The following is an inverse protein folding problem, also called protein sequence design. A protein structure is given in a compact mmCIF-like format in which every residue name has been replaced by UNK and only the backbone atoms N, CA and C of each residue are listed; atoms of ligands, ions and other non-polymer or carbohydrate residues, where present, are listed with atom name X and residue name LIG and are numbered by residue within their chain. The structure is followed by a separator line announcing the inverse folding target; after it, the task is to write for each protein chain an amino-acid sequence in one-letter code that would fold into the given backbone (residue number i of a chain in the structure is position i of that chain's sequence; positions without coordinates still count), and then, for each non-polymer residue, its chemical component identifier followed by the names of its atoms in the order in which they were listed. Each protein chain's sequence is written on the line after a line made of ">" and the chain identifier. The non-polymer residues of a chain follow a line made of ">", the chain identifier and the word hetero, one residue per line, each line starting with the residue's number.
data_IF_959339994809
#
_entry.id   IF_959339994809
#
_cell.length_a   1.000
_cell.length_b   1.000
_cell.length_c   1.000
_cell.angle_alpha   90.00
_cell.angle_beta   90.00
_cell.angle_gamma   90.00
#
_symmetry.space_group_name_H-M   'P 1'
#
loop_
_entity.id
_entity.type
_entity.pdbx_description
1 polymer ?
#
# COMPACT_ATOMS: atom_id res chain seq x y z
N UNK A 1 10.70 3.36 0.78
CA UNK A 1 11.14 2.68 1.30
C UNK A 1 12.91 2.70 0.66
N UNK A 2 13.75 2.63 1.09
CA UNK A 2 14.95 2.40 0.61
C UNK A 2 15.43 0.89 0.42
N UNK A 3 15.77 0.98 -0.81
CA UNK A 3 16.23 -0.77 -0.90
C UNK A 3 18.10 -0.65 -1.33
N UNK A 4 18.12 -1.43 -0.60
CA UNK A 4 19.51 -1.38 -0.73
C UNK A 4 20.25 -2.81 -1.35
N UNK A 5 21.57 -3.21 -2.08
CA UNK A 5 21.75 -4.58 -2.44
C UNK A 5 22.95 -4.64 -2.79
N UNK A 6 23.58 -5.64 -1.91
CA UNK A 6 24.96 -6.01 -2.64
C UNK A 6 25.52 -7.13 -3.01
N UNK A 7 26.57 -6.93 -4.37
CA UNK A 7 26.96 -8.07 -5.08
C UNK A 7 28.39 -7.55 -4.73
N UNK A 8 28.93 -8.93 -4.84
CA UNK A 8 30.17 -9.45 -4.08
C UNK A 8 30.64 -10.86 -5.13
N UNK A 9 32.05 -10.70 -5.70
CA UNK A 9 32.70 -11.65 -6.59
C UNK A 9 34.03 -11.32 -5.82
N UNK A 10 34.59 -13.00 -5.80
CA UNK A 10 36.16 -13.67 -5.09
C UNK A 10 36.60 -13.82 -6.26
N UNK A 11 37.40 -13.35 -6.72
CA UNK A 11 38.77 -13.68 -8.05
C UNK A 11 39.84 -13.97 -7.87
N UNK A 12 40.88 -15.32 -8.67
CA UNK A 12 42.23 -15.54 -8.57
C UNK A 12 42.90 -14.28 -8.66
N UNK A 13 43.86 -14.65 -8.33
CA UNK A 13 45.08 -13.60 -8.64
C UNK A 13 45.22 -13.29 -9.98
N UNK A 14 44.86 -14.30 -10.73
CA UNK A 14 44.62 -13.37 -12.35
C UNK A 14 43.57 -12.75 -12.61
N UNK A 15 42.50 -12.28 -11.64
CA UNK A 15 41.12 -11.91 -11.91
C UNK A 15 40.49 -12.72 -12.22
N UNK A 16 40.65 -14.14 -12.30
CA UNK A 16 39.30 -14.35 -12.93
C UNK A 16 37.88 -14.97 -11.66
N UNK A 17 37.14 -14.53 -12.25
CA UNK A 17 35.82 -14.96 -11.07
C UNK A 17 36.18 -16.39 -10.89
N UNK A 18 35.82 -16.71 -9.23
CA UNK A 18 35.91 -17.80 -9.12
C UNK A 18 34.33 -17.77 -8.24
N UNK A 19 33.70 -17.17 -7.49
CA UNK A 19 32.27 -17.29 -6.93
C UNK A 19 31.98 -15.98 -6.45
N UNK A 20 30.75 -15.74 -6.86
CA UNK A 20 29.62 -14.95 -7.06
C UNK A 20 28.30 -15.06 -5.83
N UNK A 21 27.87 -13.76 -5.27
CA UNK A 21 27.15 -14.03 -4.27
C UNK A 21 26.60 -12.54 -4.33
N UNK A 22 25.36 -12.45 -3.80
CA UNK A 22 24.36 -11.05 -3.49
C UNK A 22 23.78 -11.55 -2.40
N UNK A 23 23.08 -10.36 -1.83
CA UNK A 23 22.43 -9.96 -1.09
C UNK A 23 21.94 -9.07 -1.04
N UNK A 24 20.32 -9.04 -0.32
CA UNK A 24 19.39 -8.02 -0.04
C UNK A 24 19.53 -7.41 1.13
N UNK A 25 19.75 -5.72 1.22
CA UNK A 25 20.02 -5.01 2.45
C UNK A 25 18.41 -4.50 3.34
N UNK A 26 17.58 -4.96 3.71
CA UNK A 26 16.29 -4.71 3.94
C UNK A 26 16.04 -3.91 5.52
N UNK A 27 17.22 -3.14 6.13
CA UNK A 27 17.32 -2.61 6.87
C UNK A 27 16.91 -1.28 6.84
N UNK A 28 15.80 -0.50 7.86
CA UNK A 28 15.64 1.13 7.62
C UNK A 28 17.34 1.83 8.48
N UNK A 29 18.05 1.23 9.11
CA UNK A 29 19.11 1.67 9.90
C UNK A 29 20.00 1.59 8.72
N UNK A 30 20.37 1.25 7.88
CA UNK A 30 20.97 1.31 6.59
C UNK A 30 20.56 2.32 5.49
N UNK A 31 20.00 3.16 5.64
CA UNK A 31 19.43 3.94 4.73
C UNK A 31 20.53 4.87 4.75
N UNK A 32 21.70 5.21 5.54
CA UNK A 32 22.62 5.72 5.38
C UNK A 32 23.53 5.10 4.12
N UNK A 33 23.86 5.80 2.86
CA UNK A 33 24.91 5.30 2.43
C UNK A 33 26.63 4.62 2.43
N UNK A 34 27.15 4.84 3.48
CA UNK A 34 28.13 4.59 4.32
C UNK A 34 28.05 3.51 5.29
N UNK A 35 26.64 3.29 5.75
CA UNK A 35 26.32 2.35 6.38
C UNK A 35 26.54 0.71 6.09
N UNK A 36 25.45 1.11 4.31
CA UNK A 36 25.24 0.18 3.14
C UNK A 36 26.28 -0.53 2.52
N UNK A 37 27.72 0.50 2.76
CA UNK A 37 29.10 -0.04 2.13
C UNK A 37 29.51 -0.50 3.17
N UNK A 38 29.62 0.09 4.46
CA UNK A 38 30.09 -1.00 5.64
C UNK A 38 29.94 -2.37 5.74
N UNK A 39 28.54 -2.35 6.09
CA UNK A 39 27.84 -3.52 6.11
C UNK A 39 27.69 -4.46 4.56
N UNK A 40 27.75 -4.29 3.60
CA UNK A 40 28.57 -5.07 2.63
C UNK A 40 29.93 -5.37 2.28
N UNK A 41 30.73 -4.78 2.87
CA UNK A 41 32.57 -4.95 3.23
C UNK A 41 32.05 -5.90 4.18
N UNK A 42 31.45 -6.08 5.85
CA UNK A 42 31.70 -6.92 6.60
C UNK A 42 30.46 -8.43 5.90
N UNK A 43 29.93 -8.57 4.84
CA UNK A 43 29.32 -9.48 4.58
C UNK A 43 30.22 -10.42 3.66
N UNK A 44 30.96 -9.17 2.90
CA UNK A 44 31.68 -9.87 2.01
C UNK A 44 33.50 -10.70 2.90
N UNK A 45 33.85 -10.33 3.61
CA UNK A 45 34.63 -10.53 4.58
C UNK A 45 34.45 -11.81 5.20
N UNK A 46 33.08 -11.80 6.01
CA UNK A 46 32.44 -12.76 6.77
C UNK A 46 32.16 -14.23 5.89
N UNK A 47 31.82 -14.05 4.27
CA UNK A 47 31.65 -14.89 3.68
C UNK A 47 33.11 -15.49 3.47
N UNK A 48 34.26 -14.50 2.70
CA UNK A 48 35.00 -14.90 2.01
C UNK A 48 35.97 -15.67 3.39
N UNK A 49 35.78 -15.55 4.70
CA UNK A 49 36.65 -16.37 6.04
C UNK A 49 35.60 -18.08 5.86
N UNK A 50 34.60 -17.60 5.56
CA UNK A 50 33.73 -19.03 5.53
C UNK A 50 34.25 -19.77 4.32
N UNK A 51 34.90 -19.46 3.50
CA UNK A 51 35.69 -19.94 2.49
C UNK A 51 36.78 -20.47 2.53
N UNK A 52 37.41 -20.10 3.36
CA UNK A 52 38.72 -20.45 4.06
C UNK A 52 39.77 -19.22 3.46
N UNK A 53 39.70 -18.51 3.23
CA UNK A 53 40.28 -17.36 2.45
C UNK A 53 41.02 -16.88 3.51
N UNK A 54 42.42 -16.85 3.40
CA UNK A 54 43.51 -16.42 4.20
C UNK A 54 44.13 -14.74 4.09
N UNK A 55 43.97 -14.87 2.48
CA UNK A 55 44.62 -13.19 2.08
C UNK A 55 43.92 -12.85 1.18
N UNK A 56 43.53 -11.59 1.61
CA UNK A 56 42.60 -10.37 0.54
C UNK A 56 42.69 -9.40 0.23
N UNK A 57 42.12 -8.86 -1.29
CA UNK A 57 42.30 -7.87 -1.54
C UNK A 57 41.00 -6.98 -1.87
N UNK A 58 40.65 -5.91 -1.27
CA UNK A 58 39.41 -5.67 -1.19
C UNK A 58 39.48 -4.13 -2.23
N UNK A 59 38.36 -3.94 -2.95
CA UNK A 59 38.69 -2.53 -3.36
C UNK A 59 37.02 -1.38 -3.08
N UNK A 60 37.62 -0.34 -2.54
CA UNK A 60 36.43 0.95 -2.47
C UNK A 60 36.65 1.74 -3.30
N UNK A 61 35.38 2.56 -4.11
CA UNK A 61 35.13 3.98 -4.92
C UNK A 61 35.33 4.54 -3.93
N UNK A 62 34.29 4.75 -3.05
CA UNK A 62 34.30 5.94 -1.96
C UNK A 62 35.63 5.91 -1.48
N UNK A 63 36.09 7.43 -1.35
CA UNK A 63 37.17 7.36 -0.27
C UNK A 63 36.67 7.83 1.23
N UNK A 64 36.03 8.26 1.50
CA UNK A 64 35.96 8.62 2.85
C UNK A 64 35.51 6.91 3.84
N UNK A 65 35.01 6.00 2.95
CA UNK A 65 35.30 4.64 3.33
C UNK A 65 36.56 3.98 2.86
N UNK A 66 37.49 4.33 2.21
CA UNK A 66 38.70 3.86 2.19
C UNK A 66 39.20 4.34 3.05
N UNK A 67 39.58 6.01 3.61
CA UNK A 67 40.36 6.15 4.66
C UNK A 67 39.68 5.55 6.54
N UNK A 68 38.47 5.47 6.16
CA UNK A 68 37.72 4.20 8.19
C UNK A 68 38.63 3.15 7.69
N UNK A 69 39.03 2.23 6.85
CA UNK A 69 38.89 1.10 6.28
C UNK A 69 40.47 0.88 6.80
N UNK A 70 41.42 1.69 6.52
CA UNK A 70 42.43 2.22 6.62
C UNK A 70 43.00 2.64 7.92
N UNK A 71 42.35 3.19 8.40
CA UNK A 71 42.16 4.08 10.04
C UNK A 71 43.20 5.31 9.65
N UNK A 72 42.86 5.86 8.39
CA UNK A 72 43.30 7.24 8.15
C UNK A 72 42.29 8.33 8.99
N UNK A 73 40.93 7.98 8.47
CA UNK A 73 40.01 8.84 9.72
C UNK A 73 39.04 8.30 10.12
N UNK A 74 38.21 8.51 11.06
CA UNK A 74 37.43 8.02 12.26
C UNK A 74 35.95 8.57 11.55
N UNK A 75 35.28 8.04 11.63
CA UNK A 75 33.13 8.46 11.36
C UNK A 75 33.17 9.04 12.86
N UNK A 76 32.47 10.21 12.68
CA UNK A 76 31.45 11.12 14.00
C UNK A 76 29.94 10.56 14.29
N UNK A 77 29.51 9.54 13.47
CA UNK A 77 28.36 9.06 13.66
C UNK A 77 28.56 7.59 14.09
N UNK A 78 27.90 7.70 15.34
CA UNK A 78 27.83 6.36 16.40
C UNK A 78 27.71 4.80 15.64
N UNK A 79 26.81 4.66 14.37
CA UNK A 79 26.23 3.95 13.93
C UNK A 79 27.44 3.12 13.19
N UNK A 80 27.87 4.07 11.87
CA UNK A 80 29.13 4.23 11.40
C UNK A 80 30.06 3.67 12.18
N UNK A 81 30.81 4.53 12.84
CA UNK A 81 31.52 4.01 14.08
C UNK A 81 31.82 2.23 13.99
N UNK A 82 30.81 2.02 14.57
CA UNK A 82 30.25 0.47 15.08
C UNK A 82 30.62 -0.74 13.73
N UNK A 83 29.82 -0.03 12.57
CA UNK A 83 30.20 -0.97 11.82
C UNK A 83 32.13 -0.71 11.12
N UNK A 84 32.52 0.42 11.41
CA UNK A 84 34.09 0.58 10.91
C UNK A 84 35.04 -0.56 12.22
N UNK A 85 34.22 -0.32 13.50
CA UNK A 85 34.92 -1.45 14.45
C UNK A 85 34.87 -3.09 13.72
N UNK A 86 33.61 -3.52 13.19
CA UNK A 86 33.73 -4.82 12.87
C UNK A 86 34.25 -4.91 12.06
N UNK A 87 34.24 -4.65 10.96
CA UNK A 87 35.60 -3.87 9.53
C UNK A 87 36.57 -4.15 10.17
N UNK A 88 37.14 -3.65 10.59
CA UNK A 88 38.50 -3.63 11.59
C UNK A 88 39.17 -4.94 12.21
N UNK A 89 37.89 -5.56 13.12
CA UNK A 89 38.21 -6.71 13.81
C UNK A 89 37.75 -7.91 12.68
N UNK A 90 37.31 -8.26 11.71
CA UNK A 90 37.43 -8.98 10.41
C UNK A 90 38.56 -8.85 10.07
N UNK A 91 39.41 -7.95 9.30
CA UNK A 91 40.69 -7.75 8.93
C UNK A 91 41.52 -8.30 9.64
N UNK A 92 41.41 -8.35 11.08
CA UNK A 92 42.51 -8.99 11.74
C UNK A 92 42.49 -10.41 11.58
N UNK A 93 41.27 -10.97 11.59
CA UNK A 93 41.27 -12.86 10.97
C UNK A 93 41.87 -13.25 9.54
N UNK A 94 42.04 -12.44 9.02
CA UNK A 94 43.23 -12.69 7.78
C UNK A 94 44.62 -12.61 8.12
N UNK A 95 45.25 -13.72 7.92
CA UNK A 95 46.54 -13.75 7.53
C UNK A 95 47.52 -12.37 6.49
N UNK A 96 46.43 -11.97 6.05
CA UNK A 96 46.96 -10.65 4.74
C UNK A 96 45.57 -10.10 4.60
N UNK A 97 45.15 -8.74 4.80
CA UNK A 97 43.97 -8.27 4.35
C UNK A 97 44.53 -6.53 3.75
N UNK A 98 44.39 -5.99 2.56
CA UNK A 98 44.54 -4.68 2.17
C UNK A 98 43.19 -4.45 1.37
N UNK A 99 42.80 -3.14 1.41
CA UNK A 99 42.21 -2.17 1.20
C UNK A 99 42.95 -1.62 0.24
N UNK A 100 42.22 -1.16 -1.27
CA UNK A 100 42.35 -0.47 -2.06
C UNK A 100 41.64 0.77 -2.77
N UNK A 101 42.17 1.55 -3.71
CA UNK A 101 40.77 2.71 -4.11
C UNK A 101 40.66 1.64 -5.38
N UNK A 102 39.50 1.66 -6.32
CA UNK A 102 38.92 1.42 -7.49
C UNK A 102 39.84 2.23 -8.30
N UNK A 103 40.80 1.50 -9.21
CA UNK A 103 41.41 2.37 -9.83
C UNK A 103 41.13 1.59 -11.50
N UNK A 104 40.54 1.93 -12.50
CA UNK A 104 40.49 1.47 -13.72
C UNK A 104 40.64 -0.09 -13.69
N UNK A 105 39.62 -0.54 -13.01
CA UNK A 105 39.00 -1.97 -12.89
C UNK A 105 37.45 -2.00 -13.69
N UNK A 106 37.19 -3.11 -14.26
CA UNK A 106 35.94 -3.54 -14.67
C UNK A 106 34.74 -3.93 -13.61
N UNK A 107 34.02 -2.96 -13.01
CA UNK A 107 33.07 -3.85 -11.97
C UNK A 107 31.39 -3.86 -12.45
N UNK A 108 31.37 -4.09 -13.97
CA UNK A 108 30.19 -4.43 -14.26
C UNK A 108 29.70 -5.60 -13.96
N UNK A 109 30.35 -6.54 -13.62
CA UNK A 109 29.69 -8.25 -12.78
C UNK A 109 29.07 -7.81 -11.62
N UNK A 110 30.00 -6.95 -11.03
CA UNK A 110 29.81 -6.93 -9.25
C UNK A 110 28.39 -6.03 -8.93
N UNK A 111 28.39 -4.75 -9.88
CA UNK A 111 27.20 -4.15 -9.83
C UNK A 111 26.18 -4.53 -10.78
N UNK A 112 26.02 -5.71 -11.66
CA UNK A 112 25.08 -6.69 -12.00
C UNK A 112 24.14 -7.48 -10.86
N UNK A 113 25.81 -7.95 -10.34
CA UNK A 113 24.94 -8.84 -8.90
C UNK A 113 24.05 -7.80 -7.59
N UNK A 114 24.67 -6.81 -7.38
CA UNK A 114 24.17 -5.94 -6.53
C UNK A 114 22.50 -5.40 -7.31
N UNK A 115 22.52 -5.26 -8.39
CA UNK A 115 21.29 -4.77 -9.57
C UNK A 115 20.50 -5.85 -9.02
N UNK A 116 21.20 -6.82 -9.40
CA UNK A 116 20.07 -8.66 -9.18
C UNK A 116 19.50 -8.73 -7.87
N UNK A 117 20.64 -8.46 -6.67
CA UNK A 117 19.94 -8.31 -5.55
C UNK A 117 18.83 -7.58 -5.24
N UNK A 118 19.17 -6.29 -5.72
CA UNK A 118 17.72 -5.43 -5.54
C UNK A 118 16.69 -5.63 -6.06
N UNK A 119 17.00 -6.29 -7.59
CA UNK A 119 15.59 -6.77 -8.29
C UNK A 119 15.36 -8.00 -7.55
N UNK A 120 15.92 -8.70 -6.56
CA UNK A 120 15.27 -9.39 -6.16
C UNK A 120 14.87 -9.69 -4.52
N UNK A 121 14.65 -8.21 -4.55
CA UNK A 121 13.70 -7.94 -3.67
C UNK A 121 12.98 -7.03 -4.51
N UNK A 122 12.35 -7.12 -5.28
CA UNK A 122 11.93 -6.56 -6.43
C UNK A 122 11.10 -6.90 -7.57
N UNK A 123 11.58 -8.32 -7.49
CA UNK A 123 11.01 -9.40 -9.09
C UNK A 123 10.59 -10.19 -8.13
N UNK A 124 8.97 -10.61 -9.34
CA UNK A 124 7.95 -11.04 -9.41
C UNK A 124 8.06 -12.36 -10.12
N UNK A 125 7.92 -13.87 -9.82
CA UNK A 125 7.91 -14.75 -10.66
C UNK A 125 7.17 -14.63 -12.34
N UNK A 126 7.74 -14.48 -12.81
CA UNK A 126 7.56 -14.67 -14.34
C UNK A 126 6.96 -15.67 -15.08
N UNK A 127 5.37 -15.82 -14.64
CA UNK A 127 4.68 -16.75 -14.69
C UNK A 127 3.03 -16.25 -14.42
N UNK A 128 2.81 -14.89 -13.96
CA UNK A 128 1.41 -14.88 -13.76
C UNK A 128 0.92 -13.55 -14.71
N UNK A 129 0.61 -13.52 -15.79
CA UNK A 129 0.26 -12.31 -16.59
C UNK A 129 -0.39 -11.17 -16.37
N UNK A 130 -0.19 -10.82 -14.92
CA UNK A 130 -0.89 -9.33 -14.64
C UNK A 130 -0.04 -7.89 -13.92
N UNK A 131 0.51 -7.51 -14.90
CA UNK A 131 1.24 -6.35 -14.37
C UNK A 131 1.19 -6.04 -13.31
N UNK A 132 2.12 -5.37 -12.49
CA UNK A 132 1.70 -4.87 -10.96
C UNK A 132 0.44 -3.57 -11.11
N UNK A 133 0.54 -2.39 -12.29
CA UNK A 133 -0.24 -1.51 -12.54
C UNK A 133 -1.73 -2.45 -12.69
N UNK A 134 -1.81 -3.08 -13.04
CA UNK A 134 -3.12 -4.04 -13.36
C UNK A 134 -3.49 -4.24 -12.19
N UNK A 135 -2.75 -5.16 -11.15
CA UNK A 135 -3.24 -5.57 -10.04
C UNK A 135 -3.43 -4.35 -9.19
N UNK A 136 -2.75 -3.50 -8.80
CA UNK A 136 -2.95 -2.54 -8.59
C UNK A 136 -4.36 -1.62 -8.51
N UNK A 137 -4.53 -1.51 -10.08
CA UNK A 137 -5.70 -0.69 -10.13
C UNK A 137 -7.09 -1.92 -10.55
N UNK A 138 -6.43 -2.80 -10.23
CA UNK A 138 -8.15 -3.75 -9.74
C UNK A 138 -8.07 -3.95 -8.26
N UNK A 139 -7.24 -3.47 -7.62
CA UNK A 139 -7.66 -3.88 -5.99
C UNK A 139 -8.19 -2.60 -5.81
N UNK A 140 -7.84 -0.71 -6.79
CA UNK A 140 -8.16 0.65 -6.58
C UNK A 140 -9.45 0.32 -6.91
N UNK A 141 -10.10 -0.35 -8.23
CA UNK A 141 -11.28 -0.60 -9.19
C UNK A 141 -12.26 -1.67 -7.89
N UNK A 142 -11.92 -2.38 -6.74
CA UNK A 142 -12.67 -3.39 -5.96
C UNK A 142 -12.89 -2.19 -4.77
N UNK A 143 -12.87 -1.08 -4.51
CA UNK A 143 -13.07 -0.23 -3.85
C UNK A 143 -12.46 -0.26 -2.52
N UNK A 144 -11.08 -1.14 -2.70
CA UNK A 144 -10.19 -1.51 -1.14
C UNK A 144 -8.86 -0.87 -1.06
N UNK A 145 -8.76 -0.56 0.32
CA UNK A 145 -7.36 -0.53 0.61
C UNK A 145 -6.08 -1.25 -0.55
N UNK A 146 -5.16 -0.88 -0.77
CA UNK A 146 -4.45 -1.78 -1.60
C UNK A 146 -3.21 -2.09 -0.57
N UNK A 147 -3.54 -3.73 -0.79
CA UNK A 147 -2.28 -4.44 -0.08
C UNK A 147 -1.56 -4.68 -1.04
N UNK A 148 -0.29 -5.13 -0.35
CA UNK A 148 0.98 -5.36 -1.12
C UNK A 148 0.55 -6.85 -1.81
N UNK A 149 0.99 -6.39 -3.06
CA UNK A 149 0.37 -7.52 -4.03
C UNK A 149 1.65 -8.87 -3.93
N UNK A 150 2.20 -9.29 -3.31
CA UNK A 150 2.84 -9.91 -2.67
C UNK A 150 1.93 -10.84 -2.37
N UNK A 151 1.84 -12.59 -2.70
CA UNK A 151 1.32 -13.49 -2.43
C UNK A 151 1.59 -13.84 -0.89
N UNK A 152 0.88 -13.80 -0.09
CA UNK A 152 0.42 -14.18 1.43
C UNK A 152 1.20 -12.90 2.38
N UNK A 153 1.50 -11.53 1.84
CA UNK A 153 1.53 -10.54 2.18
C UNK A 153 0.48 -10.02 2.45
N UNK A 154 -0.06 -9.40 3.45
CA UNK A 154 -1.40 -8.41 3.91
C UNK A 154 -1.11 -7.43 4.83
N UNK A 155 -0.16 -7.06 4.08
CA UNK A 155 0.52 -5.76 4.51
C UNK A 155 -0.06 -4.27 3.75
N UNK A 156 -0.56 -3.49 4.09
CA UNK A 156 -0.92 -1.75 3.70
C UNK A 156 -0.11 -1.44 2.71
N UNK A 157 -0.22 -1.13 1.31
CA UNK A 157 0.76 -0.11 1.00
C UNK A 157 1.00 1.28 1.39
N UNK A 158 2.19 1.83 1.59
CA UNK A 158 2.31 2.98 2.03
C UNK A 158 2.33 3.84 0.55
N UNK A 159 1.60 5.57 0.85
CA UNK A 159 1.69 6.10 0.11
C UNK A 159 3.08 6.46 -1.02
N UNK A 160 3.94 6.65 0.30
CA UNK A 160 5.55 7.06 -0.47
C UNK A 160 5.94 5.56 -1.31
N UNK A 161 5.31 4.57 -1.39
CA UNK A 161 6.04 3.58 -1.84
C UNK A 161 5.06 3.30 -3.16
N UNK A 162 4.31 4.15 -3.73
CA UNK A 162 3.38 4.21 -5.19
C UNK A 162 4.15 5.38 -5.72
N UNK A 163 4.41 6.21 -4.99
CA UNK A 163 5.16 7.47 -5.89
C UNK A 163 5.69 6.86 -7.02
N UNK A 164 5.38 7.46 -8.50
CA UNK A 164 6.63 7.21 -9.54
C UNK A 164 6.12 5.71 -10.26
N UNK A 165 5.25 5.01 -9.68
CA UNK A 165 4.14 4.11 -10.05
C UNK A 165 3.15 4.18 -10.22
N UNK A 166 2.58 4.91 -9.84
CA UNK A 166 0.80 5.30 -10.17
C UNK A 166 1.02 6.81 -10.44
N UNK A 167 -0.54 7.23 -11.12
CA UNK A 167 -0.85 8.79 -11.30
C UNK A 167 -0.77 9.29 -10.00
N UNK A 168 -1.05 10.56 -10.09
CA UNK A 168 -1.65 11.41 -8.79
C UNK A 168 -3.02 10.97 -8.29
N UNK A 169 -3.83 11.15 -9.50
CA UNK A 169 -4.95 10.28 -9.51
C UNK A 169 -5.54 9.22 -8.50
N UNK A 170 -4.56 8.25 -8.72
CA UNK A 170 -4.32 7.03 -8.26
C UNK A 170 -3.87 7.08 -6.50
N UNK A 171 -3.41 8.12 -6.55
CA UNK A 171 -2.69 8.59 -5.22
C UNK A 171 -3.77 8.93 -4.18
N UNK A 172 -4.62 10.03 -4.92
CA UNK A 172 -5.55 10.84 -4.40
C UNK A 172 -6.60 9.71 -3.65
N UNK A 173 -7.17 8.41 -4.95
CA UNK A 173 -7.75 7.64 -4.77
C UNK A 173 -7.85 6.81 -3.25
N UNK A 174 -5.97 6.67 -3.41
CA UNK A 174 -6.06 5.61 -1.87
C UNK A 174 -5.87 6.43 -0.81
N UNK A 175 -5.73 7.66 -0.57
CA UNK A 175 -5.42 8.90 0.24
C UNK A 175 -6.99 8.58 0.63
N UNK A 176 -7.84 8.78 -0.05
CA UNK A 176 -9.58 8.51 -0.03
C UNK A 176 -9.90 7.34 0.50
N UNK A 177 -9.54 6.25 0.06
CA UNK A 177 -9.73 4.74 0.33
C UNK A 177 -9.42 4.52 2.22
N UNK A 178 -8.46 5.17 2.31
CA UNK A 178 -7.52 4.73 3.36
C UNK A 178 -8.25 5.56 4.82
N UNK A 179 -8.52 6.93 4.36
CA UNK A 179 -9.36 7.94 5.00
C UNK A 179 -11.52 7.20 5.27
N UNK A 180 -11.84 6.45 4.14
CA UNK A 180 -13.24 6.05 4.11
C UNK A 180 -12.82 4.51 5.19
N UNK A 181 -11.83 3.95 5.03
CA UNK A 181 -11.42 3.10 5.63
C UNK A 181 -11.60 2.86 7.34
N UNK A 182 -10.69 4.23 7.73
CA UNK A 182 -10.91 4.65 8.96
C UNK A 182 -11.94 5.13 9.70
N UNK A 183 -13.10 5.62 9.18
CA UNK A 183 -14.40 5.97 9.52
C UNK A 183 -15.24 4.31 9.43
N UNK A 184 -15.65 4.16 10.49
CA UNK A 184 -16.60 3.00 10.51
C UNK A 184 -17.87 3.02 9.73
N UNK A 185 -18.43 2.35 8.78
CA UNK A 185 -19.20 2.37 7.70
C UNK A 185 -20.38 2.97 8.28
N UNK A 186 -21.07 2.75 9.82
CA UNK A 186 -22.21 3.22 10.10
C UNK A 186 -22.05 4.49 10.18
N UNK A 187 -20.93 5.11 10.67
CA UNK A 187 -20.54 6.39 10.70
C UNK A 187 -19.98 7.50 9.42
N UNK A 188 -20.14 6.75 7.82
CA UNK A 188 -19.59 7.28 7.13
C UNK A 188 -20.96 8.16 6.39
N UNK A 189 -20.45 9.04 6.54
CA UNK A 189 -21.54 10.33 5.31
C UNK A 189 -20.62 10.96 4.28
N UNK A 190 -21.50 10.92 3.29
CA UNK A 190 -21.18 11.45 2.07
C UNK A 190 -22.01 13.10 1.75
N UNK A 191 -21.48 13.90 1.46
CA UNK A 191 -21.84 14.91 0.61
C UNK A 191 -22.84 14.63 -0.67
N UNK A 192 -24.19 14.89 -0.92
CA UNK A 192 -25.02 14.18 -1.76
C UNK A 192 -24.59 14.73 -2.94
N UNK A 193 -24.39 15.96 -2.81
CA UNK A 193 -23.65 17.07 -4.09
C UNK A 193 -22.85 15.99 -5.19
N UNK A 194 -23.32 15.76 -6.85
CA UNK A 194 -22.03 15.21 -7.30
C UNK A 194 -20.86 15.48 -7.77
N UNK A 195 -20.85 16.84 -7.58
CA UNK A 195 -19.54 17.63 -7.82
C UNK A 195 -18.90 17.92 -6.42
N UNK A 196 -19.47 17.58 -5.05
CA UNK A 196 -18.26 17.57 -4.10
C UNK A 196 -17.92 15.80 -3.40
N UNK A 197 -19.21 15.17 -3.42
CA UNK A 197 -19.02 13.64 -2.80
C UNK A 197 -18.00 13.87 -1.56
N UNK A 198 -18.02 14.96 -1.02
CA UNK A 198 -16.72 14.84 0.31
C UNK A 198 -17.31 13.81 1.37
N UNK A 199 -16.42 12.61 1.32
CA UNK A 199 -16.95 12.46 3.02
C UNK A 199 -16.46 12.68 4.45
N UNK A 200 -17.49 12.29 4.91
CA UNK A 200 -17.46 13.03 6.77
C UNK A 200 -17.66 12.16 7.79
N UNK A 201 -17.52 11.92 8.90
CA UNK A 201 -18.21 10.81 9.81
C UNK A 201 -18.97 11.72 10.27
N UNK A 202 -20.18 10.79 10.64
CA UNK A 202 -21.21 11.53 11.51
C UNK A 202 -20.75 12.21 13.04
N UNK A 203 -19.71 11.50 13.36
CA UNK A 203 -19.16 11.93 14.99
C UNK A 203 -19.02 13.62 14.23
N UNK A 204 -18.02 13.65 13.77
CA UNK A 204 -17.18 15.24 13.25
C UNK A 204 -18.43 16.03 13.20
N UNK A 205 -19.52 15.46 12.22
CA UNK A 205 -20.83 16.06 11.80
C UNK A 205 -21.54 16.58 13.20
N UNK A 206 -21.79 15.51 14.25
CA UNK A 206 -22.36 15.78 15.25
C UNK A 206 -21.54 16.94 15.84
N UNK A 207 -20.14 16.80 16.34
CA UNK A 207 -19.59 17.82 17.17
C UNK A 207 -19.81 19.23 17.02
N UNK A 208 -20.20 19.40 15.54
CA UNK A 208 -20.39 20.88 14.72
C UNK A 208 -22.30 21.20 15.35
N UNK A 209 -22.81 20.59 16.09
CA UNK A 209 -24.13 21.12 16.28
C UNK A 209 -24.35 21.32 17.54
N UNK A 210 -25.66 21.81 17.52
CA UNK A 210 -25.88 22.06 19.29
C UNK A 210 -26.61 20.51 20.03
N UNK A 211 -26.01 20.12 21.15
CA UNK A 211 -26.80 18.69 21.32
C UNK A 211 -27.96 19.35 21.66
N UNK A 212 -28.78 19.96 21.82
CA UNK A 212 -30.31 19.96 22.38
C UNK A 212 -30.57 20.29 20.75
N UNK A 213 -29.86 20.22 19.57
CA UNK A 213 -31.05 20.08 18.11
C UNK A 213 -30.79 18.83 17.45
N UNK A 214 -32.30 18.32 17.59
CA UNK A 214 -32.69 16.69 17.15
C UNK A 214 -32.75 16.31 15.43
N UNK A 215 -32.66 17.91 14.55
CA UNK A 215 -32.39 18.04 13.32
C UNK A 215 -31.77 16.87 12.87
N UNK A 216 -32.35 16.53 11.40
CA UNK A 216 -31.50 15.54 10.72
C UNK A 216 -30.82 16.23 9.50
N UNK A 217 -30.76 17.93 9.48
CA UNK A 217 -30.15 18.36 8.58
C UNK A 217 -28.52 17.65 9.39
N UNK A 218 -27.97 18.13 7.96
CA UNK A 218 -26.47 17.81 8.36
C UNK A 218 -25.64 18.89 7.07
N UNK A 219 -24.73 19.97 7.97
CA UNK A 219 -24.14 20.37 6.72
C UNK A 219 -22.26 19.80 6.11
N UNK A 220 -22.11 19.91 4.61
CA UNK A 220 -20.50 19.61 4.36
C UNK A 220 -19.63 20.65 4.68
N UNK A 221 -18.57 20.04 5.30
CA UNK A 221 -17.70 20.73 5.40
C UNK A 221 -16.33 21.57 4.50
N UNK A 222 -16.67 20.65 3.57
CA UNK A 222 -15.89 21.29 2.58
C UNK A 222 -16.96 22.34 1.72
N UNK A 223 -18.31 21.99 1.05
CA UNK A 223 -18.77 22.94 0.36
C UNK A 223 -19.76 23.27 0.74
N UNK A 224 -20.18 23.50 2.02
CA UNK A 224 -21.52 23.89 3.14
C UNK A 224 -22.63 23.59 2.80
N UNK A 225 -22.96 22.60 1.66
CA UNK A 225 -24.07 21.91 1.39
C UNK A 225 -24.91 21.56 2.82
N UNK A 226 -26.45 22.10 3.00
CA UNK A 226 -27.26 21.54 3.81
C UNK A 226 -28.03 20.32 3.22
N UNK A 227 -28.09 19.37 3.71
CA UNK A 227 -28.98 18.51 3.50
C UNK A 227 -29.28 17.28 4.60
N UNK A 228 -30.33 16.21 4.37
CA UNK A 228 -30.88 15.38 5.05
C UNK A 228 -30.81 14.14 4.91
N UNK A 229 -30.36 13.48 6.29
CA UNK A 229 -29.08 12.65 6.68
C UNK A 229 -29.98 11.20 6.52
N UNK A 230 -31.46 11.40 6.48
CA UNK A 230 -32.05 10.26 6.44
C UNK A 230 -32.44 9.85 4.45
N UNK A 231 -32.60 10.84 4.26
CA UNK A 231 -32.80 10.34 2.63
C UNK A 231 -31.29 10.88 1.44
N UNK A 232 -30.85 11.96 2.07
CA UNK A 232 -29.28 12.51 1.41
C UNK A 232 -30.05 13.35 0.59
N UNK A 233 -30.45 14.26 0.53
CA UNK A 233 -31.33 14.87 -0.68
C UNK A 233 -30.56 16.35 0.06
N UNK A 234 -30.88 17.86 -0.71
CA UNK A 234 -30.57 18.88 -0.41
C UNK A 234 -31.79 19.11 0.81
N UNK A 235 -31.66 20.02 1.90
CA UNK A 235 -32.16 20.14 2.61
C UNK A 235 -33.73 20.67 2.55
N UNK A 236 -34.59 20.07 3.27
CA UNK A 236 -35.93 20.28 2.79
C UNK A 236 -36.63 20.84 4.13
N UNK A 237 -36.44 22.01 4.84
CA UNK A 237 -37.15 22.36 6.01
C UNK A 237 -38.86 22.35 6.08
N UNK A 238 -39.11 21.54 6.98
CA UNK A 238 -40.98 22.01 6.99
C UNK A 238 -41.35 20.62 6.43
N UNK A 239 -40.64 19.60 6.00
CA UNK A 239 -41.34 18.62 5.14
C UNK A 239 -40.71 17.04 5.90
N UNK A 240 -41.60 16.26 5.73
CA UNK A 240 -40.69 14.75 6.46
C UNK A 240 -40.34 14.28 4.63
N UNK A 241 -39.78 13.63 4.94
CA UNK A 241 -38.53 13.02 3.72
C UNK A 241 -39.73 12.45 2.48
N UNK A 242 -41.02 11.71 2.86
CA UNK A 242 -41.76 11.56 2.27
C UNK A 242 -43.02 12.06 1.49
N UNK A 243 -42.95 13.28 2.34
CA UNK A 243 -43.11 14.60 1.83
C UNK A 243 -42.71 15.62 0.74
N UNK A 244 -41.44 15.28 0.67
CA UNK A 244 -40.44 15.53 -0.32
C UNK A 244 -40.49 14.99 -0.97
N UNK A 245 -40.36 13.98 -0.86
CA UNK A 245 -40.50 13.15 -2.15
C UNK A 245 -41.51 12.81 -3.34
N UNK A 246 -42.46 13.54 -3.14
CA UNK A 246 -43.91 13.79 -3.81
C UNK A 246 -43.92 15.01 -4.38
N UNK A 247 -42.94 16.13 -3.85
CA UNK A 247 -42.50 17.33 -4.38
C UNK A 247 -41.98 17.51 -5.74
N UNK A 248 -42.88 18.00 -6.64
CA UNK A 248 -42.30 18.73 -7.88
C UNK A 248 -40.70 18.71 -8.13
N UNK A 249 -39.84 19.22 -7.32
CA UNK A 249 -38.66 19.48 -7.05
C UNK A 249 -37.94 17.85 -6.61
N UNK A 250 -38.39 17.09 -6.04
CA UNK A 250 -37.89 16.21 -5.98
C UNK A 250 -37.94 14.85 -7.16
N UNK A 251 -39.31 15.20 -7.97
CA UNK A 251 -39.41 14.30 -8.76
C UNK A 251 -38.68 14.47 -10.03
N UNK A 252 -38.14 16.02 -10.12
CA UNK A 252 -37.05 16.24 -11.59
C UNK A 252 -35.64 15.95 -11.24
N UNK A 253 -35.35 15.49 -9.55
CA UNK A 253 -34.19 15.50 -9.32
C UNK A 253 -33.17 14.26 -9.36
N UNK A 254 -31.80 13.94 -9.65
CA UNK A 254 -31.44 12.96 -10.55
C UNK A 254 -31.58 11.80 -9.11
N UNK A 255 -31.73 12.23 -8.30
CA UNK A 255 -32.60 10.97 -7.03
C UNK A 255 -33.46 10.43 -7.32
N UNK A 256 -34.53 11.14 -7.41
CA UNK A 256 -35.52 10.58 -8.24
C UNK A 256 -35.41 9.36 -9.89
N UNK A 257 -34.65 9.74 -10.35
CA UNK A 257 -34.15 9.25 -11.58
C UNK A 257 -33.25 8.15 -11.28
N UNK A 258 -32.38 8.52 -10.07
CA UNK A 258 -31.56 6.62 -9.50
C UNK A 258 -32.68 5.90 -8.89
N UNK A 259 -33.58 6.81 -8.28
CA UNK A 259 -34.43 5.50 -7.77
C UNK A 259 -35.80 5.04 -8.80
N UNK A 260 -36.02 5.34 -9.63
CA UNK A 260 -36.44 4.72 -11.06
C UNK A 260 -35.46 3.89 -11.60
N UNK A 261 -34.56 4.16 -12.08
CA UNK A 261 -33.47 3.21 -12.47
C UNK A 261 -33.42 1.50 -11.31
N UNK A 262 -33.15 2.28 -10.20
CA UNK A 262 -33.09 0.83 -9.26
C UNK A 262 -34.37 0.06 -9.42
N UNK A 263 -35.39 0.39 -9.09
CA UNK A 263 -36.44 -0.28 -9.28
C UNK A 263 -36.48 -0.88 -11.03
N UNK A 264 -36.46 -0.38 -12.22
CA UNK A 264 -36.88 -0.67 -13.51
C UNK A 264 -35.52 -2.20 -13.79
N UNK A 265 -34.24 -1.79 -13.54
CA UNK A 265 -33.34 -2.90 -13.08
C UNK A 265 -33.53 -3.60 -12.43
N UNK A 266 -33.96 -3.74 -11.30
CA UNK A 266 -34.41 -4.94 -10.25
C UNK A 266 -32.81 -4.83 -9.08
N UNK A 267 -32.00 -3.18 -8.93
CA UNK A 267 -31.23 -3.67 -7.94
C UNK A 267 -31.61 -3.35 -6.55
N UNK A 268 -30.77 -4.53 -5.70
CA UNK A 268 -31.41 -4.49 -4.21
C UNK A 268 -30.32 -3.28 -3.34
N UNK A 269 -31.55 -2.70 -2.75
CA UNK A 269 -30.85 -2.50 -1.34
C UNK A 269 -30.01 -2.91 -0.17
N UNK A 270 -28.92 -2.71 0.04
CA UNK A 270 -28.38 -3.41 1.28
C UNK A 270 -29.24 -4.14 2.75
N UNK A 271 -29.96 -4.49 3.14
CA UNK A 271 -30.80 -4.59 4.36
C UNK A 271 -29.86 -4.02 5.41
N UNK A 272 -28.83 -3.95 5.92
CA UNK A 272 -27.88 -3.45 6.71
C UNK A 272 -27.51 -1.94 6.82
N UNK A 273 -27.57 -1.69 5.42
CA UNK A 273 -26.83 -0.06 5.40
C UNK A 273 -27.78 0.61 4.28
N UNK A 274 -28.44 -0.04 3.58
CA UNK A 274 -29.87 0.64 2.34
C UNK A 274 -28.43 1.03 1.18
N UNK A 275 -27.49 0.73 1.00
CA UNK A 275 -26.49 0.84 -0.47
C UNK A 275 -26.95 -0.08 -1.54
N UNK A 276 -27.52 0.59 -2.32
CA UNK A 276 -28.23 -0.12 -3.51
C UNK A 276 -26.92 -1.10 -4.49
N UNK A 277 -27.49 -2.45 -4.25
CA UNK A 277 -26.47 -3.55 -4.89
C UNK A 277 -26.72 -3.58 -6.24
N UNK A 278 -26.14 -3.21 -7.04
CA UNK A 278 -26.19 -4.28 -8.38
C UNK A 278 -25.49 -6.01 -8.60
N UNK A 279 -25.65 -6.84 -8.96
CA UNK A 279 -25.54 -7.87 -9.11
C UNK A 279 -25.29 -8.33 -10.78
N UNK A 280 -23.81 -8.88 -11.26
CA UNK A 280 -23.71 -9.06 -12.48
C UNK A 280 -23.35 -10.45 -12.99
N UNK A 281 -24.64 -11.31 -12.60
CA UNK A 281 -24.56 -12.82 -12.72
C UNK A 281 -24.33 -13.00 -11.20
N UNK A 282 -24.21 -15.08 -11.63
CA UNK A 282 -24.14 -15.69 -10.67
C UNK A 282 -24.64 -15.93 -9.19
N UNK A 283 -23.81 -16.32 -8.27
CA UNK A 283 -24.63 -17.24 -6.67
C UNK A 283 -25.31 -15.69 -6.53
N UNK A 284 -26.80 -15.94 -5.76
CA UNK A 284 -27.67 -15.19 -5.32
C UNK A 284 -26.84 -14.71 -3.57
N UNK A 285 -25.89 -15.45 -2.91
CA UNK A 285 -25.19 -15.36 -2.05
C UNK A 285 -24.15 -13.85 -2.19
N UNK A 286 -24.52 -12.92 -2.28
CA UNK A 286 -23.72 -11.70 -2.10
C UNK A 286 -23.30 -11.12 -0.73
N UNK A 287 -22.08 -10.51 -1.08
CA UNK A 287 -21.53 -9.27 0.26
C UNK A 287 -21.64 -8.16 0.22
N UNK A 288 -22.89 -7.46 0.71
CA UNK A 288 -22.20 -6.17 0.31
C UNK A 288 -21.04 -5.40 0.60
N UNK A 289 -20.19 -4.91 -0.59
CA UNK A 289 -19.23 -4.06 -0.32
C UNK A 289 -18.93 -3.24 0.34
N UNK A 290 -20.16 -2.17 0.97
CA UNK A 290 -19.84 -1.40 1.87
C UNK A 290 -20.31 -1.46 3.29
N UNK A 291 -20.56 -2.59 4.04
CA UNK A 291 -20.84 -3.21 5.22
C UNK A 291 -20.21 -3.99 5.36
N UNK A 292 -19.73 -4.89 4.44
CA UNK A 292 -19.67 -6.68 4.73
C UNK A 292 -21.28 -7.75 5.08
N UNK A 293 -22.07 -7.22 4.86
CA UNK A 293 -23.15 -7.69 5.08
C UNK A 293 -23.18 -8.90 4.26
N UNK A 294 -23.36 -9.95 4.50
CA UNK A 294 -23.73 -11.24 3.96
C UNK A 294 -25.23 -11.30 3.53
N UNK A 295 -26.22 -11.51 2.43
CA UNK A 295 -27.69 -11.40 2.53
C UNK A 295 -27.79 -12.14 0.63
N UNK A 296 -28.92 -12.29 0.82
CA UNK A 296 -29.24 -13.03 -0.50
C UNK A 296 -30.11 -12.03 -1.33
N UNK A 297 -29.17 -11.66 -2.63
CA UNK A 297 -29.87 -10.58 -3.83
C UNK A 297 -31.40 -10.41 -3.88
N UNK A 298 -31.96 -11.88 -3.73
CA UNK A 298 -33.40 -11.96 -4.52
C UNK A 298 -34.00 -11.41 -3.29
N UNK A 299 -33.75 -11.46 -1.67
CA UNK A 299 -34.93 -11.68 -0.87
C UNK A 299 -34.59 -10.73 0.41
N UNK A 300 -32.92 -10.27 -0.05
CA UNK A 300 -32.34 -9.45 1.37
C UNK A 300 -31.99 -10.72 2.90
N UNK A 301 -32.33 -12.05 2.59
CA UNK A 301 -32.15 -12.32 3.99
C UNK A 301 -31.02 -12.90 4.52
N UNK A 302 -30.38 -13.04 5.63
CA UNK A 302 -28.86 -13.01 6.40
C UNK A 302 -28.45 -14.54 5.82
N UNK A 303 -27.11 -14.27 5.48
CA UNK A 303 -26.49 -15.56 5.59
C UNK A 303 -25.39 -16.14 6.19
N UNK A 304 -25.88 -16.96 6.99
CA UNK A 304 -24.90 -17.73 7.73
C UNK A 304 -24.00 -18.85 7.46
N UNK A 305 -22.45 -18.26 7.82
CA UNK A 305 -21.51 -19.35 7.60
C UNK A 305 -21.63 -20.58 6.23
N UNK A 306 -22.12 -21.37 5.58
CA UNK A 306 -22.32 -21.92 4.65
C UNK A 306 -24.00 -22.14 4.20
N UNK A 307 -24.80 -21.91 4.58
CA UNK A 307 -26.30 -22.00 4.26
C UNK A 307 -27.08 -20.93 4.24
N UNK A 308 -28.00 -20.56 2.85
CA UNK A 308 -28.70 -20.12 2.92
C UNK A 308 -29.81 -19.60 3.61
N UNK A 309 -30.59 -18.55 4.32
CA UNK A 309 -31.20 -18.81 5.69
C UNK A 309 -32.72 -19.11 4.80
N UNK A 310 -32.71 -18.54 3.14
CA UNK A 310 -33.90 -18.43 2.45
C UNK A 310 -34.49 -19.49 1.57
N UNK A 311 -35.47 -19.59 0.99
CA UNK A 311 -36.24 -20.91 0.06
C UNK A 311 -35.67 -20.41 -1.14
N UNK A 312 -35.05 -19.20 -1.78
CA UNK A 312 -34.63 -18.53 -3.19
C UNK A 312 -34.43 -19.58 -3.81
N UNK A 313 -34.30 -19.71 -5.32
CA UNK A 313 -33.60 -20.54 -6.44
C UNK A 313 -32.32 -20.05 -6.48
N UNK A 314 -31.27 -21.33 -6.76
CA UNK A 314 -29.94 -20.63 -6.83
C UNK A 314 -29.50 -19.78 -8.08
N UNK A 315 -28.46 -19.10 -8.25
CA UNK A 315 -28.45 -17.68 -9.11
C UNK A 315 -28.14 -18.76 -10.55
N UNK A 316 -28.21 -17.53 -11.46
CA UNK A 316 -27.90 -18.16 -12.60
C UNK A 316 -26.29 -18.09 -13.29
#
# INVERSE_FOLDING_TARGET
>A
MLVGGSGLLLCDSNDNSILETSKALRNQALAHPEAAELAALIHGMTWALGLGVQRIQFFCDDSIILDYVTRKAAPDESLVATLVEKVALLQTRFTSCEALAVVGRDMSSVTKLARDAIASQTRWREGDGTNTEDCFSSQLARGDTVLCPYPDCKEELVLEDCRGIVDDDAINLMIHRKKEKSIPVLDRVYCPKPSCNFLMSERDLLALMDPRDKSVARKCVECGLCFCKNCHVPWHDKKTCDEFKKSDAYLKSDAALFESLVMTEGWMKCPKCATVVQQNGGCNRITCRHCNHKFCYLCGAPCARKKMSCKCPPGN
#
